data_IF_492656450997
#
_entry.id   IF_492656450997
#
_cell.length_a   1.000
_cell.length_b   1.000
_cell.length_c   1.000
_cell.angle_alpha   90.00
_cell.angle_beta   90.00
_cell.angle_gamma   90.00
#
_symmetry.space_group_name_H-M   'P 1'
#
loop_
_entity.id
_entity.type
_entity.pdbx_description
1 polymer ?
#
# COMPACT_ATOMS: atom_id res chain seq x y z
N UNK A 1 -24.47 -32.27 56.45
CA UNK A 1 -24.24 -32.54 55.56
C UNK A 1 -23.38 -32.86 54.36
N UNK A 2 -22.51 -32.30 54.92
CA UNK A 2 -20.86 -32.64 54.09
C UNK A 2 -20.33 -33.63 53.79
N UNK A 3 -20.79 -34.76 54.25
CA UNK A 3 -20.38 -36.51 54.02
C UNK A 3 -21.26 -36.58 52.57
N UNK A 4 -22.24 -36.02 52.27
CA UNK A 4 -22.99 -36.27 51.19
C UNK A 4 -22.67 -35.34 49.93
N UNK A 5 -22.50 -34.15 50.17
CA UNK A 5 -22.25 -33.09 49.19
C UNK A 5 -20.69 -33.88 48.53
N UNK A 6 -19.69 -34.55 49.57
CA UNK A 6 -18.28 -34.87 49.40
C UNK A 6 -18.54 -35.89 48.74
N UNK A 7 -19.28 -36.76 48.69
CA UNK A 7 -19.85 -38.12 47.91
C UNK A 7 -20.07 -38.11 46.52
N UNK A 8 -20.94 -36.73 46.42
CA UNK A 8 -21.16 -36.52 44.76
C UNK A 8 -20.76 -35.66 44.11
N UNK A 9 -19.54 -35.26 44.29
CA UNK A 9 -18.48 -34.42 44.32
C UNK A 9 -17.62 -35.45 43.53
N UNK A 10 -17.35 -36.06 44.83
CA UNK A 10 -16.21 -37.82 44.00
C UNK A 10 -16.75 -38.27 43.10
N UNK A 11 -18.27 -38.52 43.03
CA UNK A 11 -18.58 -38.82 41.67
C UNK A 11 -18.31 -38.54 40.41
N UNK A 12 -19.04 -37.32 40.80
CA UNK A 12 -18.34 -36.24 39.63
C UNK A 12 -16.88 -35.85 38.88
N UNK A 13 -16.27 -35.91 39.88
CA UNK A 13 -14.79 -35.98 39.92
C UNK A 13 -14.57 -37.55 38.68
N UNK A 14 -15.12 -38.35 39.24
CA UNK A 14 -15.20 -39.25 38.79
C UNK A 14 -15.26 -39.67 37.17
N UNK A 15 -16.53 -38.96 37.08
CA UNK A 15 -17.35 -38.96 35.55
C UNK A 15 -16.43 -37.88 35.22
N UNK A 16 -15.79 -36.99 35.34
CA UNK A 16 -14.88 -36.29 34.69
C UNK A 16 -13.37 -36.11 34.16
N UNK A 17 -13.38 -37.43 35.42
CA UNK A 17 -11.80 -38.60 34.88
C UNK A 17 -11.98 -39.61 33.61
N UNK A 18 -13.20 -39.99 33.44
CA UNK A 18 -14.00 -40.71 32.48
C UNK A 18 -13.90 -40.59 31.44
N UNK A 19 -14.42 -38.76 30.98
CA UNK A 19 -14.81 -38.16 29.94
C UNK A 19 -13.69 -37.92 28.93
N UNK A 20 -12.40 -37.42 30.56
CA UNK A 20 -11.13 -36.73 30.06
C UNK A 20 -10.37 -38.44 28.94
N UNK A 21 -10.54 -39.30 30.10
CA UNK A 21 -9.81 -40.54 29.22
C UNK A 21 -10.67 -40.83 27.74
N UNK A 22 -11.76 -40.62 27.56
CA UNK A 22 -12.42 -40.61 26.46
C UNK A 22 -12.24 -39.78 25.22
N UNK A 23 -11.72 -38.70 25.64
CA UNK A 23 -11.14 -37.66 25.07
C UNK A 23 -9.99 -37.99 24.79
N UNK A 24 -9.45 -37.98 25.13
CA UNK A 24 -7.73 -38.12 25.20
C UNK A 24 -7.31 -39.97 24.28
N UNK A 25 -8.47 -40.62 24.52
CA UNK A 25 -8.41 -42.10 23.64
C UNK A 25 -8.87 -41.79 22.18
N UNK A 26 -9.86 -40.79 21.75
CA UNK A 26 -10.54 -40.19 20.94
C UNK A 26 -9.24 -39.47 20.25
N UNK A 27 -8.08 -38.14 20.94
CA UNK A 27 -7.33 -38.01 20.20
C UNK A 27 -5.98 -38.70 19.88
N UNK A 28 -5.73 -39.95 21.08
CA UNK A 28 -4.41 -40.71 20.42
C UNK A 28 -5.38 -42.21 19.32
N UNK A 29 -6.57 -41.89 18.98
CA UNK A 29 -6.61 -42.74 18.07
C UNK A 29 -6.48 -42.11 16.62
N UNK A 30 -5.94 -42.93 16.07
CA UNK A 30 -5.24 -42.68 14.29
C UNK A 30 -6.06 -41.56 13.36
N UNK A 31 -7.35 -41.13 14.04
CA UNK A 31 -8.21 -40.72 12.90
C UNK A 31 -8.54 -39.24 12.97
N UNK A 32 -7.83 -38.77 14.69
CA UNK A 32 -7.22 -37.57 14.65
C UNK A 32 -5.93 -36.70 14.72
N UNK A 33 -5.32 -38.17 14.21
CA UNK A 33 -3.63 -37.25 14.14
C UNK A 33 -3.43 -37.11 12.32
N UNK A 34 -3.65 -36.58 12.02
CA UNK A 34 -2.97 -35.63 10.99
C UNK A 34 -1.73 -36.60 10.49
N UNK A 35 -1.86 -37.32 9.10
CA UNK A 35 -0.75 -38.58 8.95
C UNK A 35 0.28 -37.39 7.84
N UNK A 36 1.64 -37.68 8.13
CA UNK A 36 2.23 -37.14 7.25
C UNK A 36 1.87 -37.53 5.70
N UNK A 37 1.15 -38.35 5.69
CA UNK A 37 1.26 -38.14 4.19
C UNK A 37 -0.65 -37.26 3.70
N UNK A 38 -0.94 -37.30 4.55
CA UNK A 38 -1.82 -36.22 4.50
C UNK A 38 -1.44 -35.14 4.20
N UNK A 39 -0.50 -34.25 5.28
CA UNK A 39 0.25 -32.95 5.29
C UNK A 39 1.22 -33.13 3.64
N UNK A 40 1.86 -33.78 3.39
CA UNK A 40 2.08 -33.79 2.00
C UNK A 40 1.40 -33.96 1.15
N UNK A 41 0.45 -34.65 0.74
CA UNK A 41 -0.82 -33.99 -0.08
C UNK A 41 -1.45 -32.56 -0.18
N UNK A 42 -1.57 -32.34 0.95
CA UNK A 42 -2.12 -31.14 1.58
C UNK A 42 -1.01 -30.04 1.11
N UNK A 43 0.34 -29.97 0.99
CA UNK A 43 1.08 -29.23 0.80
C UNK A 43 1.64 -29.07 -0.72
N UNK A 44 1.16 -30.66 -1.34
CA UNK A 44 0.92 -30.61 -2.57
C UNK A 44 0.31 -29.59 -3.66
N UNK A 45 -1.01 -29.96 -3.01
CA UNK A 45 -2.48 -29.33 -3.45
C UNK A 45 -2.48 -27.51 -3.11
N UNK A 46 -1.68 -27.15 -2.24
CA UNK A 46 -1.77 -25.81 -1.30
C UNK A 46 -0.34 -25.24 -2.68
N UNK A 47 0.45 -25.98 -3.01
CA UNK A 47 1.21 -25.23 -3.82
C UNK A 47 0.97 -25.19 -5.30
N UNK A 48 0.08 -26.32 -5.57
CA UNK A 48 -0.31 -26.27 -7.06
C UNK A 48 -1.30 -25.41 -7.54
N UNK A 49 -2.22 -24.98 -6.11
CA UNK A 49 -2.93 -23.69 -6.02
C UNK A 49 -2.25 -22.29 -6.34
N UNK A 50 -1.24 -22.32 -5.31
CA UNK A 50 -0.43 -20.89 -5.16
C UNK A 50 0.49 -20.19 -6.11
N UNK A 51 0.80 -21.53 -6.82
CA UNK A 51 1.55 -21.21 -8.36
C UNK A 51 0.87 -20.71 -9.31
N UNK A 52 -0.47 -20.73 -9.35
CA UNK A 52 -1.44 -19.77 -10.18
C UNK A 52 -1.42 -18.26 -9.59
N UNK A 53 -1.49 -18.31 -8.46
CA UNK A 53 -1.42 -17.00 -8.02
C UNK A 53 -0.38 -16.05 -7.83
N UNK A 54 0.80 -17.18 -7.72
CA UNK A 54 2.69 -16.90 -7.54
C UNK A 54 2.88 -16.40 -8.81
N UNK A 55 2.65 -16.36 -10.28
CA UNK A 55 2.94 -16.46 -11.19
C UNK A 55 1.97 -15.26 -12.23
N UNK A 56 0.42 -14.89 -11.51
CA UNK A 56 -0.46 -13.96 -11.89
C UNK A 56 0.28 -12.57 -10.70
N UNK A 57 0.83 -12.56 -9.68
CA UNK A 57 1.18 -11.73 -9.25
C UNK A 57 2.44 -10.98 -9.81
N UNK A 58 3.65 -11.70 -10.06
CA UNK A 58 4.63 -11.67 -10.90
C UNK A 58 4.24 -10.97 -11.81
N UNK A 59 3.42 -11.10 -12.64
CA UNK A 59 3.13 -10.69 -14.28
C UNK A 59 2.53 -8.97 -13.37
N UNK A 60 1.48 -9.02 -12.59
CA UNK A 60 1.09 -7.46 -12.29
C UNK A 60 2.16 -6.96 -11.99
N UNK A 61 3.01 -7.30 -10.99
CA UNK A 61 4.52 -6.78 -10.39
C UNK A 61 5.07 -5.98 -11.48
N UNK A 62 5.19 -7.07 -12.58
CA UNK A 62 5.74 -6.38 -13.83
C UNK A 62 5.23 -5.35 -14.89
N UNK A 63 4.26 -5.47 -14.72
CA UNK A 63 3.13 -4.63 -15.60
C UNK A 63 2.91 -3.26 -14.83
N UNK A 64 2.71 -3.02 -13.07
CA UNK A 64 3.46 -1.68 -12.36
C UNK A 64 4.51 -1.46 -12.86
N UNK A 65 5.54 -2.27 -13.08
CA UNK A 65 7.01 -1.58 -12.33
C UNK A 65 6.73 -0.64 -13.90
N UNK A 66 6.18 -0.95 -15.02
CA UNK A 66 6.35 -0.18 -17.00
C UNK A 66 5.76 0.93 -16.51
N UNK A 67 4.38 0.87 -15.83
CA UNK A 67 3.45 2.04 -15.39
C UNK A 67 4.35 3.23 -14.93
N UNK A 68 4.94 2.66 -13.47
CA UNK A 68 5.54 3.52 -13.36
C UNK A 68 7.11 4.24 -13.88
N UNK A 69 7.23 3.31 -14.79
CA UNK A 69 8.74 3.87 -15.23
C UNK A 69 7.91 5.46 -16.52
N UNK A 70 6.68 4.77 -16.95
CA UNK A 70 6.28 5.54 -17.72
C UNK A 70 5.90 7.14 -17.08
N UNK A 71 5.09 7.20 -16.07
CA UNK A 71 4.55 8.28 -14.58
C UNK A 71 5.90 9.27 -14.72
N UNK A 72 7.38 8.19 -14.54
CA UNK A 72 8.31 9.15 -13.72
C UNK A 72 8.92 9.54 -15.22
N UNK A 73 9.05 8.94 -16.65
CA UNK A 73 9.23 9.58 -17.77
C UNK A 73 8.63 11.07 -17.67
N UNK A 74 7.24 11.38 -17.71
CA UNK A 74 5.93 12.43 -18.23
C UNK A 74 6.58 13.38 -17.16
N UNK A 75 6.64 12.88 -15.41
CA UNK A 75 6.82 13.64 -14.75
C UNK A 75 8.51 13.93 -15.06
N UNK A 76 9.64 13.65 -15.31
CA UNK A 76 10.97 14.32 -15.82
C UNK A 76 10.60 15.72 -16.84
N UNK A 77 9.84 15.21 -17.83
CA UNK A 77 9.41 16.47 -19.31
C UNK A 77 8.43 17.09 -18.53
N UNK A 78 7.45 17.51 -17.36
CA UNK A 78 7.09 18.56 -16.62
C UNK A 78 7.86 19.46 -15.73
N UNK A 79 8.96 18.72 -15.21
CA UNK A 79 10.06 19.31 -14.73
C UNK A 79 10.92 20.24 -15.56
N UNK A 80 11.39 19.68 -16.57
CA UNK A 80 12.09 19.74 -17.69
C UNK A 80 11.54 21.25 -18.23
N UNK A 81 9.82 21.04 -19.03
CA UNK A 81 9.40 21.87 -19.12
C UNK A 81 9.42 23.06 -18.45
N UNK A 82 9.41 23.24 -17.08
CA UNK A 82 9.26 24.25 -15.90
C UNK A 82 10.22 25.15 -15.78
N UNK A 83 11.47 24.22 -15.90
CA UNK A 83 12.42 24.76 -15.43
C UNK A 83 12.97 25.51 -16.75
N UNK A 84 12.77 25.08 -18.08
CA UNK A 84 12.84 26.08 -19.25
C UNK A 84 11.96 27.35 -18.99
N UNK A 85 10.92 27.49 -18.83
CA UNK A 85 10.50 28.01 -18.56
C UNK A 85 10.78 29.50 -17.50
N UNK A 86 10.89 28.94 -16.51
CA UNK A 86 11.35 29.63 -15.66
C UNK A 86 12.79 30.30 -16.18
N UNK A 87 13.66 29.70 -17.01
CA UNK A 87 14.81 30.27 -17.54
C UNK A 87 14.78 31.98 -18.22
N UNK A 88 13.11 31.59 -18.68
CA UNK A 88 12.52 32.27 -19.90
C UNK A 88 12.13 33.76 -19.23
N UNK A 89 11.56 33.00 -18.25
CA UNK A 89 10.33 34.71 -17.32
C UNK A 89 11.34 35.46 -16.14
N UNK A 90 12.41 34.52 -15.82
CA UNK A 90 13.48 35.56 -15.36
C UNK A 90 14.50 36.01 -16.64
N UNK A 91 14.64 35.66 -17.39
CA UNK A 91 15.46 36.60 -18.51
C UNK A 91 14.37 37.67 -18.46
N UNK A 92 13.08 37.46 -19.00
CA UNK A 92 12.18 38.43 -19.39
C UNK A 92 12.36 39.78 -17.97
N UNK A 93 12.21 39.35 -16.79
CA UNK A 93 11.61 40.21 -15.97
C UNK A 93 13.19 40.97 -15.86
N UNK A 94 14.80 40.28 -15.73
CA UNK A 94 15.98 41.16 -15.91
C UNK A 94 15.84 42.24 -17.12
N UNK A 95 15.75 42.02 -18.35
CA UNK A 95 15.45 42.47 -19.11
C UNK A 95 14.79 43.70 -18.91
N UNK A 96 13.63 43.31 -18.28
CA UNK A 96 12.26 44.70 -18.10
C UNK A 96 12.94 45.25 -17.10
N UNK A 97 13.70 45.21 -16.32
CA UNK A 97 14.42 45.79 -14.94
C UNK A 97 15.59 46.61 -15.22
N UNK A 98 15.89 45.95 -16.51
CA UNK A 98 17.16 47.26 -17.10
C UNK A 98 17.08 47.87 -17.95
N UNK A 99 15.68 47.50 -18.73
CA UNK A 99 15.13 48.69 -19.43
C UNK A 99 14.22 49.86 -18.89
N UNK A 100 14.22 49.37 -17.34
CA UNK A 100 13.43 50.54 -16.56
C UNK A 100 14.13 51.43 -15.99
N UNK A 101 15.35 50.42 -15.38
CA UNK A 101 16.63 51.47 -14.31
C UNK A 101 17.58 50.73 -15.00
N UNK A 102 18.36 51.31 -15.77
CA UNK A 102 19.66 50.38 -16.11
C UNK A 102 20.59 50.40 -15.29
N UNK A 103 21.37 49.62 -15.31
CA UNK A 103 22.39 49.17 -13.98
C UNK A 103 22.49 49.83 -12.78
N UNK A 104 20.95 49.44 -12.36
CA UNK A 104 20.72 48.74 -10.76
C UNK A 104 21.34 47.90 -9.94
N UNK A 105 21.81 47.77 -8.87
CA UNK A 105 22.16 46.85 -8.61
C UNK A 105 21.88 45.64 -7.91
N UNK A 106 19.99 45.59 -8.03
CA UNK A 106 19.32 44.80 -7.76
C UNK A 106 18.73 44.35 -9.10
N UNK A 107 18.74 44.55 -10.44
CA UNK A 107 18.92 43.72 -11.32
C UNK A 107 19.08 42.27 -11.68
N UNK A 108 18.63 41.36 -11.32
CA UNK A 108 19.11 39.98 -10.97
C UNK A 108 18.63 39.23 -11.88
N UNK A 109 19.38 38.34 -12.69
CA UNK A 109 19.00 36.89 -13.71
C UNK A 109 18.80 36.07 -12.17
N UNK A 110 17.84 35.16 -12.25
CA UNK A 110 17.09 34.39 -11.31
C UNK A 110 17.33 33.06 -11.97
N UNK A 111 18.75 32.68 -11.83
CA UNK A 111 18.75 31.17 -12.66
C UNK A 111 18.40 29.91 -12.50
N UNK A 112 17.74 30.10 -11.24
CA UNK A 112 16.57 29.21 -10.69
C UNK A 112 15.68 29.63 -10.06
N UNK A 113 14.07 29.87 -11.00
CA UNK A 113 12.34 30.22 -10.30
C UNK A 113 12.13 28.96 -9.30
N UNK A 114 11.38 29.37 -8.28
CA UNK A 114 10.30 28.30 -7.67
C UNK A 114 9.43 28.00 -8.33
N UNK A 115 8.91 26.90 -8.13
CA UNK A 115 7.58 26.28 -9.02
C UNK A 115 6.47 27.18 -9.16
N UNK A 116 5.79 27.70 -7.93
CA UNK A 116 4.81 28.87 -7.91
C UNK A 116 4.99 30.22 -8.89
N UNK A 117 6.80 30.43 -8.64
CA UNK A 117 6.92 31.14 -9.74
C UNK A 117 6.90 31.37 -10.78
N UNK A 118 6.86 30.13 -12.00
CA UNK A 118 6.22 29.59 -13.29
C UNK A 118 4.90 29.45 -13.14
N UNK A 119 4.32 30.19 -13.45
CA UNK A 119 3.27 29.76 -13.64
C UNK A 119 2.91 29.44 -15.60
N UNK A 120 2.31 28.41 -16.24
CA UNK A 120 2.34 28.17 -17.18
C UNK A 120 0.88 27.71 -17.57
N UNK A 121 -0.21 28.45 -16.82
CA UNK A 121 -1.88 27.91 -16.78
C UNK A 121 -1.94 26.81 -15.93
N UNK A 122 -1.21 26.59 -15.08
CA UNK A 122 -1.11 25.92 -13.95
C UNK A 122 -2.11 26.12 -12.91
N UNK A 123 -2.85 27.08 -12.75
CA UNK A 123 -3.54 28.04 -11.56
C UNK A 123 -2.85 29.03 -10.76
N UNK A 124 -3.07 29.43 -10.00
CA UNK A 124 -2.25 30.15 -9.05
C UNK A 124 -1.26 29.01 -7.93
N UNK A 125 -0.26 29.67 -7.52
CA UNK A 125 0.68 29.74 -6.18
C UNK A 125 -0.67 28.77 -5.16
N UNK A 126 -1.24 28.65 -4.74
CA UNK A 126 -2.04 27.65 -3.71
C UNK A 126 -2.74 26.79 -4.45
N UNK A 127 -2.66 26.39 -5.60
CA UNK A 127 -3.51 24.95 -6.27
C UNK A 127 -1.73 24.13 -6.81
N UNK A 128 -1.74 23.73 -6.04
CA UNK A 128 -0.06 23.24 -6.20
C UNK A 128 -0.72 21.65 -6.79
N UNK A 129 -1.73 21.39 -7.20
CA UNK A 129 -2.65 19.84 -7.67
C UNK A 129 -2.16 19.83 -8.91
N UNK A 130 -1.63 20.70 -9.93
CA UNK A 130 -1.53 21.01 -11.04
C UNK A 130 0.01 20.70 -11.43
N UNK A 131 0.83 21.42 -10.40
CA UNK A 131 2.44 20.94 -10.44
C UNK A 131 2.86 19.69 -10.51
N UNK A 132 4.50 19.03 -11.08
CA UNK A 132 4.56 17.87 -10.71
C UNK A 132 4.32 17.37 -9.17
N UNK A 133 4.55 18.14 -8.57
CA UNK A 133 4.43 17.66 -6.96
C UNK A 133 2.93 17.00 -6.76
N UNK A 134 2.04 18.17 -7.06
CA UNK A 134 0.47 17.98 -7.12
C UNK A 134 -0.07 16.43 -8.03
N UNK A 135 0.61 16.34 -8.49
CA UNK A 135 0.27 15.34 -9.62
C UNK A 135 1.14 14.07 -8.72
N UNK A 136 2.05 14.19 -8.17
CA UNK A 136 2.71 12.98 -7.14
C UNK A 136 1.96 12.42 -5.94
N UNK A 137 1.26 13.98 -5.56
CA UNK A 137 0.10 13.50 -4.66
C UNK A 137 -0.93 13.09 -4.59
N UNK A 138 -1.31 13.05 -5.94
CA UNK A 138 -2.73 12.58 -5.99
C UNK A 138 -2.21 11.03 -6.92
N UNK A 139 -1.53 10.88 -6.69
CA UNK A 139 -1.11 9.39 -7.36
C UNK A 139 -0.85 8.40 -5.84
N UNK A 140 -0.02 9.29 -5.06
CA UNK A 140 0.09 8.71 -3.80
C UNK A 140 -1.55 8.30 -2.93
N UNK A 141 -2.36 9.76 -2.97
CA UNK A 141 -3.77 9.15 -2.84
C UNK A 141 -4.50 8.66 -3.51
N UNK A 142 -4.68 8.22 -4.49
CA UNK A 142 -5.22 7.15 -5.11
C UNK A 142 -4.97 5.73 -5.20
N UNK A 143 -3.03 5.67 -4.99
CA UNK A 143 -3.06 4.30 -4.34
C UNK A 143 -3.20 3.79 -3.04
N UNK A 144 -3.53 4.57 -2.19
CA UNK A 144 -3.88 4.53 -0.75
C UNK A 144 -5.19 4.22 -0.57
N UNK A 145 -5.95 4.79 -1.53
CA UNK A 145 -7.72 4.84 -1.06
C UNK A 145 -7.83 3.52 -2.18
N UNK A 146 -7.51 2.83 -3.16
CA UNK A 146 -7.53 1.48 -3.61
C UNK A 146 -7.16 0.52 -2.55
N UNK A 147 -5.77 0.34 -2.14
CA UNK A 147 -5.70 -0.04 -0.69
C UNK A 147 -6.59 -0.22 0.64
N UNK A 148 -6.80 0.73 0.72
CA UNK A 148 -8.14 1.10 2.12
C UNK A 148 -9.19 0.28 1.71
N UNK A 149 -9.81 0.46 0.25
CA UNK A 149 -10.94 0.01 0.18
C UNK A 149 -10.75 -1.58 -0.50
N UNK A 150 -9.75 -2.25 -0.85
CA UNK A 150 -9.69 -3.62 -0.78
C UNK A 150 -9.64 -4.13 0.79
N UNK A 151 -8.74 -3.64 1.17
CA UNK A 151 -8.47 -4.16 3.12
C UNK A 151 -10.01 -3.89 3.37
N UNK A 152 -10.94 -2.92 3.47
CA UNK A 152 -12.25 -2.90 3.87
C UNK A 152 -13.16 -4.15 3.77
N UNK A 153 -13.17 -4.47 2.27
CA UNK A 153 -13.54 -5.18 1.45
C UNK A 153 -13.16 -6.53 2.45
N UNK A 154 -12.12 -6.85 2.50
CA UNK A 154 -11.77 -7.67 2.86
C UNK A 154 -12.48 -8.34 4.35
N UNK A 155 -11.47 -7.44 5.20
CA UNK A 155 -12.10 -7.46 6.48
C UNK A 155 -13.76 -7.86 6.80
N UNK A 156 -14.15 -6.60 6.29
CA UNK A 156 -16.03 -6.30 6.24
C UNK A 156 -16.85 -7.00 5.35
N UNK A 157 -16.20 -7.29 4.15
CA UNK A 157 -16.76 -7.71 3.23
C UNK A 157 -17.04 -9.55 3.46
N UNK A 158 -18.23 -9.79 4.21
CA UNK A 158 -18.27 -11.00 4.64
C UNK A 158 -18.61 -11.90 3.32
N UNK A 159 -17.15 -12.76 3.08
CA UNK A 159 -17.46 -13.89 2.34
C UNK A 159 -17.24 -14.83 3.14
N UNK A 160 -17.93 -15.55 3.39
CA UNK A 160 -17.72 -16.73 4.71
C UNK A 160 -16.91 -17.59 3.59
N UNK A 161 -16.41 -18.54 4.72
CA UNK A 161 -15.57 -19.56 4.06
C UNK A 161 -16.53 -20.65 3.76
#
# INVERSE_FOLDING_TARGET
>A
DEFAEATKLKSLQSDLEQELIEVDEQLNSSDYKVTEEEFDQFYKAYNKEMTGFKDEHQKLAKEMQDKLQDVVKVYRKMIENKNEAGRRISREHYVKQEKNNPGNIHNQYKGQMLDHEINLGDGDKYDEQSTPRGYAWKLEKALDTVSRDEFQKYHYGKKQW
#
